data_IF_211233054757
#
_entry.id   IF_211233054757
#
_cell.length_a   1.000
_cell.length_b   1.000
_cell.length_c   1.000
_cell.angle_alpha   90.00
_cell.angle_beta   90.00
_cell.angle_gamma   90.00
#
_symmetry.space_group_name_H-M   'P 1'
#
loop_
_entity.id
_entity.type
_entity.pdbx_description
1 polymer ?
#
# COMPACT_ATOMS: atom_id res chain seq x y z
N UNK A 1 -5.07 39.06 54.11
CA UNK A 1 -4.02 40.06 53.54
C UNK A 1 -2.78 39.49 53.65
N UNK A 2 -1.79 39.31 52.53
CA UNK A 2 -0.38 39.61 52.20
C UNK A 2 0.58 39.65 53.12
N UNK A 3 2.14 38.68 53.65
CA UNK A 3 2.72 38.24 52.66
C UNK A 3 3.97 37.54 53.18
N UNK A 4 5.23 37.03 52.68
CA UNK A 4 6.39 37.39 52.88
C UNK A 4 7.15 36.14 51.92
N UNK A 5 8.01 36.04 51.37
CA UNK A 5 8.77 35.49 50.42
C UNK A 5 10.32 34.98 51.13
N UNK A 6 10.87 33.44 50.66
CA UNK A 6 12.66 33.40 50.52
C UNK A 6 13.43 33.22 51.85
N UNK A 7 14.02 31.88 51.85
CA UNK A 7 15.00 32.12 51.31
C UNK A 7 15.74 30.21 51.48
N UNK A 8 16.84 30.00 50.35
CA UNK A 8 17.34 28.87 50.35
C UNK A 8 17.99 28.10 51.03
N UNK A 9 17.82 26.58 51.41
CA UNK A 9 19.26 26.11 51.90
C UNK A 9 19.04 25.04 51.44
N UNK A 10 20.38 24.29 50.48
CA UNK A 10 21.26 23.32 49.98
C UNK A 10 20.52 21.86 49.67
N UNK A 11 21.01 21.18 49.19
CA UNK A 11 21.06 19.90 49.42
C UNK A 11 21.96 19.33 48.18
N UNK A 12 23.21 19.15 48.65
CA UNK A 12 24.23 18.13 48.17
C UNK A 12 24.36 17.45 46.52
N UNK A 13 25.45 18.00 45.89
CA UNK A 13 26.32 17.13 44.96
C UNK A 13 26.84 15.95 44.98
N UNK A 14 26.35 14.75 44.65
CA UNK A 14 27.27 13.51 44.50
C UNK A 14 28.27 13.33 43.34
N UNK A 15 29.55 12.71 43.76
CA UNK A 15 30.39 12.84 42.84
C UNK A 15 30.04 11.61 41.19
N UNK A 16 31.26 11.96 40.12
CA UNK A 16 31.04 11.21 39.22
C UNK A 16 31.64 10.17 38.82
N UNK A 17 30.73 8.86 39.11
CA UNK A 17 31.62 7.95 38.49
C UNK A 17 31.10 7.77 36.95
N UNK A 18 32.28 7.06 36.48
CA UNK A 18 33.29 6.90 34.93
C UNK A 18 32.50 5.48 35.02
N UNK A 19 30.99 5.38 34.10
CA UNK A 19 30.29 4.47 33.42
C UNK A 19 30.63 4.53 31.86
N UNK A 20 31.34 4.21 31.02
CA UNK A 20 31.43 4.26 29.74
C UNK A 20 29.98 3.57 29.28
N UNK A 21 28.97 4.27 29.41
CA UNK A 21 27.27 3.84 28.53
C UNK A 21 27.96 3.88 26.96
N UNK A 22 28.01 2.65 26.28
CA UNK A 22 27.98 3.09 24.71
C UNK A 22 26.48 3.41 24.55
N UNK A 23 26.63 4.11 23.65
CA UNK A 23 25.51 5.25 22.98
C UNK A 23 24.29 4.15 22.26
N UNK A 24 23.00 4.23 22.87
CA UNK A 24 22.65 3.58 22.12
C UNK A 24 22.39 3.39 20.46
N UNK A 25 22.81 2.07 20.33
CA UNK A 25 23.12 1.64 18.65
C UNK A 25 21.59 2.31 17.82
N UNK A 26 22.13 3.21 16.73
CA UNK A 26 21.34 3.61 16.09
C UNK A 26 20.12 2.42 15.82
N UNK A 27 18.88 2.17 16.42
CA UNK A 27 17.91 1.49 15.48
C UNK A 27 17.80 0.88 14.30
N UNK A 28 18.86 0.22 13.90
CA UNK A 28 18.58 0.29 12.54
C UNK A 28 17.10 0.67 11.57
N UNK A 29 17.47 1.44 10.82
CA UNK A 29 16.41 2.23 10.08
C UNK A 29 15.60 0.69 10.17
N UNK A 30 14.16 0.95 10.06
CA UNK A 30 12.91 -0.15 9.52
C UNK A 30 13.43 -0.28 8.05
N UNK A 31 13.97 -1.29 7.75
CA UNK A 31 14.26 -1.83 6.30
C UNK A 31 12.75 -1.00 5.61
N UNK A 32 12.28 0.12 5.06
CA UNK A 32 11.03 0.64 4.61
C UNK A 32 10.13 -0.22 4.08
N UNK A 33 8.99 -0.22 3.93
CA UNK A 33 7.99 -1.17 3.29
C UNK A 33 7.77 -0.67 1.35
N UNK A 34 9.66 -0.24 1.15
CA UNK A 34 9.52 0.79 -0.48
C UNK A 34 10.18 -0.21 -1.42
N UNK A 35 10.40 -1.64 -0.31
CA UNK A 35 11.19 -2.30 -1.63
C UNK A 35 10.22 -3.32 -2.15
N UNK A 36 8.69 -3.25 -1.87
CA UNK A 36 7.64 -4.33 -2.39
C UNK A 36 7.15 -4.29 -3.62
N UNK A 37 7.15 -4.60 -4.61
CA UNK A 37 6.38 -4.90 -5.89
C UNK A 37 4.88 -4.88 -5.32
N UNK A 38 4.43 -3.32 -6.21
CA UNK A 38 2.86 -3.74 -6.16
C UNK A 38 2.23 -4.22 -6.51
N UNK A 39 2.04 -5.56 -6.86
CA UNK A 39 1.05 -6.37 -7.64
C UNK A 39 -0.52 -5.91 -7.95
N UNK A 40 -0.96 -4.46 -7.15
CA UNK A 40 -2.46 -4.26 -7.47
C UNK A 40 -2.52 -3.12 -8.31
N UNK A 41 -1.12 -1.94 -8.07
CA UNK A 41 -1.17 -0.79 -8.88
C UNK A 41 -1.04 -1.29 -10.08
N UNK A 42 -1.98 -0.19 -11.21
CA UNK A 42 -1.72 0.23 -11.89
C UNK A 42 -1.60 0.84 -12.91
N UNK A 43 -0.75 2.15 -13.28
CA UNK A 43 -1.15 3.33 -14.40
C UNK A 43 -2.11 3.21 -15.48
N UNK A 44 -1.18 2.31 -16.60
CA UNK A 44 -1.86 1.92 -17.80
C UNK A 44 -2.96 0.70 -17.94
N UNK A 45 -3.89 0.87 -18.19
CA UNK A 45 -5.00 0.32 -19.07
C UNK A 45 -4.77 -0.95 -19.99
N UNK A 46 -4.21 -0.43 -20.43
CA UNK A 46 -3.67 -1.27 -21.50
C UNK A 46 -2.30 -2.20 -20.93
N UNK A 47 -2.37 -3.60 -21.58
CA UNK A 47 -0.96 -4.52 -21.81
C UNK A 47 -0.17 -3.82 -22.38
N UNK A 48 1.52 -3.37 -22.19
CA UNK A 48 2.49 -3.03 -22.92
C UNK A 48 2.88 -4.16 -23.71
N UNK A 49 3.59 -4.25 -24.40
CA UNK A 49 4.07 -5.05 -25.50
C UNK A 49 5.33 -5.79 -25.12
N UNK A 50 5.41 -6.99 -25.31
CA UNK A 50 6.92 -7.50 -25.12
C UNK A 50 7.80 -6.87 -26.08
N UNK A 51 9.01 -7.09 -25.71
CA UNK A 51 9.88 -5.97 -26.69
C UNK A 51 10.73 -7.45 -27.34
N UNK A 52 10.81 -7.02 -28.88
CA UNK A 52 11.47 -8.41 -29.87
C UNK A 52 12.28 -8.03 -30.55
N UNK A 53 12.74 -9.05 -31.27
CA UNK A 53 14.04 -8.63 -32.47
C UNK A 53 13.35 -7.95 -33.71
N UNK A 54 12.48 -8.01 -33.41
CA UNK A 54 11.60 -7.13 -34.68
C UNK A 54 11.60 -5.97 -35.15
N UNK A 55 11.46 -5.01 -33.46
CA UNK A 55 11.01 -3.91 -33.18
C UNK A 55 12.61 -3.03 -33.74
N UNK A 56 11.93 -1.67 -34.31
CA UNK A 56 12.89 -0.50 -34.53
C UNK A 56 13.43 -0.20 -33.32
N UNK A 57 14.55 0.60 -33.10
CA UNK A 57 14.99 1.21 -33.11
C UNK A 57 14.55 2.50 -31.88
N UNK A 58 13.86 3.22 -32.33
CA UNK A 58 12.99 4.40 -31.81
C UNK A 58 11.89 3.30 -30.94
N UNK A 59 11.65 1.93 -31.60
CA UNK A 59 10.35 1.57 -30.90
C UNK A 59 10.86 0.75 -29.01
N UNK A 60 12.02 0.78 -29.70
CA UNK A 60 13.27 -0.36 -28.98
C UNK A 60 12.93 0.35 -27.29
N UNK A 61 13.53 1.91 -27.64
CA UNK A 61 13.63 3.10 -26.41
C UNK A 61 12.35 3.04 -25.86
N UNK A 62 11.45 3.83 -26.48
CA UNK A 62 9.85 4.26 -26.26
C UNK A 62 9.58 2.74 -25.14
N UNK A 63 9.78 1.72 -25.55
CA UNK A 63 9.35 0.20 -24.84
C UNK A 63 10.57 0.11 -23.34
N UNK A 64 11.45 0.55 -23.76
CA UNK A 64 11.78 1.13 -22.98
C UNK A 64 11.88 1.95 -21.59
N UNK A 65 11.48 3.02 -21.98
CA UNK A 65 11.30 3.83 -21.07
C UNK A 65 10.07 3.62 -20.64
N UNK A 66 8.95 3.10 -21.25
CA UNK A 66 7.75 2.54 -20.61
C UNK A 66 7.97 1.83 -19.32
N UNK A 67 8.77 0.45 -19.59
CA UNK A 67 8.83 -0.55 -18.55
C UNK A 67 9.96 0.14 -17.39
N UNK A 68 11.11 1.26 -17.47
CA UNK A 68 11.70 2.10 -16.72
C UNK A 68 10.38 2.86 -15.69
N UNK A 69 9.31 3.24 -16.18
CA UNK A 69 8.43 4.12 -15.88
C UNK A 69 7.48 2.95 -14.44
N UNK A 70 7.41 1.73 -15.56
CA UNK A 70 6.78 0.84 -14.48
C UNK A 70 7.53 0.65 -13.13
N UNK A 71 8.52 -0.08 -13.49
CA UNK A 71 9.56 -0.13 -12.29
C UNK A 71 9.55 0.87 -11.21
N UNK A 72 9.75 2.42 -11.83
CA UNK A 72 10.04 4.00 -11.07
C UNK A 72 8.88 3.64 -9.86
N UNK A 73 7.61 3.04 -10.30
CA UNK A 73 6.68 2.81 -9.91
C UNK A 73 6.15 1.75 -8.62
N UNK A 74 7.02 1.13 -8.51
CA UNK A 74 7.50 -0.42 -7.94
C UNK A 74 6.12 -1.01 -8.35
N UNK A 75 5.45 -0.54 -9.67
CA UNK A 75 4.18 -1.59 -10.27
C UNK A 75 4.88 -3.34 -10.51
N UNK A 76 4.37 -4.21 -10.75
CA UNK A 76 4.72 -5.93 -11.40
C UNK A 76 4.37 -5.58 -13.28
N UNK A 77 5.55 -5.52 -13.09
CA UNK A 77 6.37 -6.43 -14.52
C UNK A 77 5.35 -7.22 -15.58
N UNK A 78 4.71 -8.69 -14.55
CA UNK A 78 4.01 -9.46 -14.95
C UNK A 78 2.33 -8.68 -15.53
N UNK A 79 2.06 -8.10 -14.13
CA UNK A 79 1.34 -7.44 -15.13
C UNK A 79 1.22 -6.74 -15.56
N UNK A 80 2.06 -5.54 -16.30
CA UNK A 80 2.07 -4.74 -16.99
C UNK A 80 2.38 -4.99 -18.78
N UNK A 81 2.64 -6.29 -18.60
CA UNK A 81 2.98 -7.21 -19.73
C UNK A 81 1.84 -8.42 -19.88
N UNK A 82 0.67 -8.16 -19.26
CA UNK A 82 -0.54 -9.23 -19.24
C UNK A 82 -0.59 -10.43 -19.03
N UNK A 83 0.70 -10.71 -17.72
CA UNK A 83 0.53 -12.23 -17.50
C UNK A 83 -0.29 -12.40 -16.45
N UNK A 84 -1.27 -11.57 -15.86
CA UNK A 84 -2.16 -11.29 -14.84
C UNK A 84 -2.28 -12.60 -13.66
N UNK A 85 -1.26 -11.63 -12.72
CA UNK A 85 -1.33 -12.16 -11.56
C UNK A 85 -2.18 -12.57 -10.91
N UNK A 86 -2.53 -13.35 -9.64
CA UNK A 86 -3.61 -13.57 -9.03
C UNK A 86 -4.14 -12.64 -7.95
N UNK A 87 -2.96 -11.86 -7.35
CA UNK A 87 -3.37 -10.58 -6.50
C UNK A 87 -4.63 -9.85 -7.25
N UNK A 88 -4.70 -8.97 -7.97
CA UNK A 88 -5.46 -8.22 -8.90
C UNK A 88 -6.83 -9.03 -9.02
N UNK A 89 -6.68 -10.33 -9.77
CA UNK A 89 -7.83 -10.95 -9.57
C UNK A 89 -8.61 -11.22 -8.44
N UNK A 90 -7.70 -11.26 -7.35
CA UNK A 90 -8.64 -11.80 -6.31
C UNK A 90 -9.25 -10.42 -5.50
N UNK A 91 -8.20 -9.80 -5.90
CA UNK A 91 -9.31 -8.25 -5.24
C UNK A 91 -10.23 -7.73 -6.09
N UNK A 92 -10.49 -7.81 -7.83
CA UNK A 92 -11.69 -8.02 -8.26
C UNK A 92 -12.80 -8.81 -7.74
N UNK A 93 -12.26 -9.73 -7.26
CA UNK A 93 -13.83 -10.54 -6.90
C UNK A 93 -14.04 -10.39 -5.36
N UNK A 94 -12.87 -9.54 -4.41
CA UNK A 94 -13.45 -9.22 -2.99
C UNK A 94 -14.61 -7.73 -3.40
N UNK A 95 -13.68 -6.61 -4.53
CA UNK A 95 -14.52 -6.00 -4.55
C UNK A 95 -16.03 -6.04 -4.62
N UNK A 96 -16.30 -7.27 -5.18
CA UNK A 96 -17.60 -7.96 -5.57
C UNK A 96 -18.43 -8.48 -4.77
N UNK A 97 -17.80 -8.41 -3.18
CA UNK A 97 -18.73 -9.03 -2.54
C UNK A 97 -19.76 -7.56 -1.98
N UNK A 98 -19.32 -6.31 -2.21
CA UNK A 98 -20.18 -4.91 -1.87
C UNK A 98 -20.71 -4.85 -2.99
N UNK A 99 -22.02 -3.83 -3.08
CA UNK A 99 -22.42 -2.79 -3.96
C UNK A 99 -21.96 -1.40 -4.59
N UNK A 100 -20.98 -1.29 -4.98
CA UNK A 100 -20.44 -0.35 -5.52
C UNK A 100 -18.96 -0.09 -4.86
N UNK A 101 -18.67 1.02 -4.91
CA UNK A 101 -17.50 1.50 -3.80
C UNK A 101 -17.68 2.44 -3.05
N UNK A 102 -16.78 2.43 -1.42
CA UNK A 102 -17.21 2.79 -0.29
C UNK A 102 -17.45 4.58 -0.41
N UNK A 103 -18.36 4.75 0.74
CA UNK A 103 -19.01 6.31 0.59
C UNK A 103 -18.18 7.49 1.05
N UNK A 104 -17.15 8.16 0.30
CA UNK A 104 -16.07 9.01 0.68
C UNK A 104 -17.35 9.78 1.67
N UNK A 105 -17.45 10.64 2.51
CA UNK A 105 -18.38 11.84 2.60
C UNK A 105 -17.56 13.08 2.03
N UNK A 106 -16.48 13.20 2.84
CA UNK A 106 -15.19 14.24 2.95
C UNK A 106 -13.98 14.21 2.63
N UNK A 107 -13.12 14.25 1.86
CA UNK A 107 -11.93 14.97 1.30
C UNK A 107 -10.79 15.25 2.06
N UNK A 108 -9.98 15.47 2.79
CA UNK A 108 -8.92 16.55 3.08
C UNK A 108 -7.91 16.35 2.24
N UNK A 109 -7.42 15.54 1.29
CA UNK A 109 -6.49 15.02 0.68
C UNK A 109 -6.15 15.73 -0.58
N UNK A 110 -5.34 15.62 -1.04
CA UNK A 110 -5.27 15.91 -2.19
C UNK A 110 -6.18 15.48 -3.38
N UNK A 111 -6.70 16.02 -4.41
CA UNK A 111 -7.97 15.64 -5.34
C UNK A 111 -6.93 14.16 -6.03
N UNK A 112 -7.91 13.03 -5.58
CA UNK A 112 -8.01 11.98 -6.15
C UNK A 112 -7.38 10.76 -4.82
N UNK A 113 -7.38 11.37 -3.62
CA UNK A 113 -7.68 9.94 -2.20
C UNK A 113 -8.81 8.85 -2.57
N UNK A 114 -8.94 7.89 -3.53
CA UNK A 114 -9.64 6.71 -3.46
C UNK A 114 -9.44 6.21 -2.06
N UNK A 115 -10.91 5.45 -1.88
CA UNK A 115 -10.81 4.64 -0.67
C UNK A 115 -11.23 3.29 -1.10
N UNK A 116 -10.55 2.28 -0.69
CA UNK A 116 -10.88 0.79 -1.40
C UNK A 116 -11.48 0.08 -0.15
N UNK A 117 -12.23 -1.11 -0.49
CA UNK A 117 -13.34 -2.15 0.45
C UNK A 117 -11.64 -2.52 1.17
N UNK A 118 -10.65 -3.17 0.62
CA UNK A 118 -9.60 -3.55 1.12
C UNK A 118 -9.14 -2.29 2.16
N UNK A 119 -8.70 -1.06 2.25
CA UNK A 119 -8.73 -0.57 3.32
C UNK A 119 -9.77 -0.43 4.06
N UNK A 120 -10.90 -0.18 4.00
CA UNK A 120 -12.29 -0.29 4.71
C UNK A 120 -11.80 -1.86 6.10
N UNK A 121 -11.66 -2.91 5.27
CA UNK A 121 -11.82 -4.16 6.22
C UNK A 121 -10.07 -4.16 6.94
N UNK A 122 -9.49 -3.51 6.27
CA UNK A 122 -7.93 -3.40 6.89
C UNK A 122 -8.31 -2.68 8.46
N UNK A 123 -9.02 -1.47 8.12
CA UNK A 123 -9.78 -0.69 9.45
C UNK A 123 -9.94 -1.31 10.42
N UNK A 124 -11.23 -1.78 9.86
CA UNK A 124 -11.82 -2.35 11.00
C UNK A 124 -11.12 -3.07 11.40
N UNK A 125 -10.43 -4.53 10.95
CA UNK A 125 -9.36 -5.03 11.67
C UNK A 125 -8.69 -4.65 12.53
N UNK A 126 -7.44 -3.35 12.03
CA UNK A 126 -6.59 -2.59 13.11
C UNK A 126 -7.22 -1.49 14.03
N UNK A 127 -8.44 -1.10 14.56
CA UNK A 127 -8.98 -0.11 14.91
C UNK A 127 -10.67 -0.45 14.87
N UNK A 128 -10.81 -1.69 15.63
CA UNK A 128 -12.69 -2.56 15.69
C UNK A 128 -13.20 -1.47 17.17
N UNK A 129 -12.77 -0.36 17.50
CA UNK A 129 -13.67 0.08 18.17
C UNK A 129 -14.04 1.52 17.53
N UNK A 130 -13.61 1.96 16.64
CA UNK A 130 -13.98 2.95 15.89
C UNK A 130 -15.08 2.55 14.44
N UNK A 131 -14.80 1.52 14.30
CA UNK A 131 -15.78 0.23 13.19
C UNK A 131 -16.77 -0.07 13.84
N UNK A 132 -18.05 1.39 14.06
CA UNK A 132 -19.14 1.04 14.95
C UNK A 132 -20.11 1.73 14.51
N UNK A 133 -21.69 1.00 13.97
CA UNK A 133 -22.53 1.19 13.76
C UNK A 133 -23.34 2.23 14.31
N UNK A 134 -23.73 3.62 14.18
CA UNK A 134 -24.55 4.49 14.48
C UNK A 134 -26.05 4.71 13.47
N UNK A 135 -26.99 5.48 14.36
CA UNK A 135 -27.69 5.93 13.79
C UNK A 135 -28.34 7.04 13.43
N UNK A 136 -28.09 7.40 12.17
CA UNK A 136 -28.64 9.08 11.75
C UNK A 136 -30.06 9.51 11.81
N UNK A 137 -29.94 10.79 12.31
CA UNK A 137 -31.50 11.67 13.05
C UNK A 137 -32.29 10.66 11.25
N UNK A 138 -32.10 10.81 9.99
CA UNK A 138 -33.08 9.78 9.43
C UNK A 138 -33.41 8.79 9.66
N UNK A 139 -33.32 8.22 10.72
CA UNK A 139 -33.42 6.73 11.41
C UNK A 139 -32.45 5.42 10.90
N UNK A 140 -31.78 6.24 9.27
CA UNK A 140 -30.69 4.86 8.52
C UNK A 140 -29.62 4.76 9.78
N UNK A 141 -29.17 3.39 10.02
CA UNK A 141 -28.39 3.26 10.50
C UNK A 141 -27.28 3.30 9.33
N UNK A 142 -25.72 3.88 9.95
CA UNK A 142 -24.57 3.59 8.69
C UNK A 142 -23.15 3.22 9.83
N UNK A 143 -22.49 2.58 9.36
CA UNK A 143 -21.00 2.74 10.04
C UNK A 143 -20.28 3.79 9.37
N UNK A 144 -19.70 4.82 10.57
CA UNK A 144 -18.86 5.60 10.27
C UNK A 144 -17.15 6.01 10.52
N UNK A 145 -16.69 6.13 10.14
CA UNK A 145 -15.08 6.17 11.04
C UNK A 145 -14.53 7.41 9.61
N UNK A 146 -13.20 7.59 10.86
CA UNK A 146 -11.86 8.76 9.62
C UNK A 146 -11.16 8.05 9.60
N UNK A 147 -10.72 8.09 8.45
CA UNK A 147 -9.04 8.03 7.93
C UNK A 147 -8.43 9.29 8.49
N UNK A 148 -6.83 8.85 8.16
CA UNK A 148 -6.28 10.26 8.26
C UNK A 148 -6.35 11.09 7.17
N UNK A 149 -7.41 10.85 5.76
CA UNK A 149 -7.32 11.72 4.87
C UNK A 149 -8.98 12.16 4.87
N UNK A 150 -10.07 11.33 4.81
CA UNK A 150 -11.02 11.24 4.94
C UNK A 150 -11.83 10.83 5.55
N UNK A 151 -13.33 10.80 5.70
CA UNK A 151 -14.54 10.48 6.52
C UNK A 151 -15.31 9.48 5.56
N UNK A 152 -15.58 8.28 5.94
CA UNK A 152 -15.88 7.33 4.60
C UNK A 152 -17.40 6.76 5.85
N UNK A 153 -18.19 6.12 4.60
CA UNK A 153 -19.62 5.61 5.44
C UNK A 153 -19.68 4.74 4.69
N UNK A 154 -20.36 3.71 5.56
CA UNK A 154 -20.78 2.06 4.86
C UNK A 154 -22.24 2.49 4.96
N UNK A 155 -22.65 1.21 4.44
CA UNK A 155 -23.95 0.72 4.49
C UNK A 155 -24.22 -0.04 6.17
N UNK A 156 -25.43 -0.23 6.51
CA UNK A 156 -25.54 -1.42 7.56
C UNK A 156 -25.18 -2.89 7.35
N UNK A 157 -25.66 -3.23 5.99
CA UNK A 157 -25.12 -4.23 5.17
C UNK A 157 -23.81 -4.55 4.90
N UNK A 158 -22.76 -3.53 5.01
CA UNK A 158 -21.61 -4.12 4.54
C UNK A 158 -21.01 -4.11 5.78
N UNK A 159 -21.48 -2.79 6.89
CA UNK A 159 -21.18 -3.42 8.36
C UNK A 159 -20.95 -4.50 8.52
N UNK A 160 -22.34 -5.45 8.73
CA UNK A 160 -22.76 -6.73 9.25
C UNK A 160 -21.10 -7.67 8.33
N UNK A 161 -22.08 -7.97 6.80
CA UNK A 161 -20.60 -8.22 6.51
C UNK A 161 -18.93 -8.46 6.74
N UNK A 162 -18.62 -7.51 7.01
CA UNK A 162 -17.28 -7.25 7.14
C UNK A 162 -17.25 -7.63 8.93
N UNK A 163 -17.85 -7.33 10.01
CA UNK A 163 -18.01 -7.74 10.86
C UNK A 163 -18.46 -9.07 11.19
N UNK A 164 -18.71 -10.10 10.04
CA UNK A 164 -18.83 -11.50 10.19
C UNK A 164 -16.89 -12.04 10.11
N UNK A 165 -16.66 -11.72 9.83
CA UNK A 165 -15.08 -11.75 9.26
C UNK A 165 -14.63 -12.57 8.10
N UNK A 166 -15.56 -12.84 7.39
CA UNK A 166 -15.97 -13.14 6.05
C UNK A 166 -14.85 -12.91 4.69
N UNK A 167 -14.78 -11.18 4.70
CA UNK A 167 -14.30 -10.79 3.95
C UNK A 167 -12.18 -11.09 4.51
N UNK A 168 -12.32 -10.74 5.62
CA UNK A 168 -11.00 -10.98 6.05
C UNK A 168 -10.39 -12.54 5.82
N UNK A 169 -10.99 -13.21 5.43
CA UNK A 169 -10.54 -15.07 5.32
C UNK A 169 -10.54 -14.56 3.59
N UNK A 170 -10.95 -13.85 3.05
CA UNK A 170 -10.93 -14.30 1.37
C UNK A 170 -9.77 -13.13 1.23
N UNK A 171 -9.32 -12.32 2.01
CA UNK A 171 -7.75 -11.35 1.77
C UNK A 171 -6.21 -12.48 1.69
N UNK A 172 -5.46 -13.03 0.56
CA UNK A 172 -4.68 -13.91 1.14
C UNK A 172 -3.55 -12.81 1.90
N UNK A 173 -2.78 -14.02 2.11
CA UNK A 173 -1.75 -13.45 2.91
C UNK A 173 -0.67 -13.22 1.82
N UNK A 174 0.22 -12.23 2.49
CA UNK A 174 1.18 -10.91 1.31
C UNK A 174 2.42 -11.77 1.89
N UNK A 175 3.75 -11.61 1.45
CA UNK A 175 3.47 -11.73 -0.43
C UNK A 175 2.69 -13.20 -1.21
N UNK A 176 1.89 -12.68 -2.21
CA UNK A 176 1.27 -14.12 -2.65
C UNK A 176 2.58 -14.61 -3.66
N UNK A 177 2.80 -16.23 -3.28
CA UNK A 177 4.44 -16.14 -3.84
C UNK A 177 3.86 -16.93 -5.19
N UNK A 178 2.67 -17.58 -6.16
CA UNK A 178 2.43 -17.89 -6.99
C UNK A 178 2.42 -15.99 -7.74
N UNK A 179 2.36 -15.01 -7.25
CA UNK A 179 2.68 -13.86 -8.13
C UNK A 179 4.38 -13.54 -8.49
N UNK A 180 5.05 -13.46 -7.25
CA UNK A 180 6.32 -13.51 -7.13
C UNK A 180 6.70 -14.35 -7.97
N UNK A 181 6.89 -15.44 -8.15
CA UNK A 181 6.84 -16.68 -9.26
C UNK A 181 6.68 -16.51 -10.49
N UNK A 182 5.62 -16.00 -10.95
CA UNK A 182 4.94 -15.37 -12.35
C UNK A 182 5.97 -13.62 -12.68
N UNK A 183 6.31 -13.04 -11.85
CA UNK A 183 6.86 -12.13 -11.87
C UNK A 183 8.61 -12.25 -12.40
N UNK A 184 8.93 -13.41 -11.31
CA UNK A 184 10.14 -13.65 -11.81
C UNK A 184 10.29 -14.27 -13.49
N UNK A 185 9.49 -14.93 -13.89
CA UNK A 185 9.64 -15.76 -14.91
C UNK A 185 9.13 -14.51 -16.14
N UNK A 186 8.68 -13.48 -15.78
CA UNK A 186 8.65 -12.34 -16.65
C UNK A 186 9.53 -11.91 -17.22
N UNK A 187 10.03 -11.51 -15.86
CA UNK A 187 11.16 -10.98 -15.91
C UNK A 187 12.81 -11.75 -16.81
N UNK A 188 13.09 -12.99 -16.13
CA UNK A 188 13.86 -13.87 -17.09
C UNK A 188 13.22 -13.74 -18.77
N UNK A 189 12.13 -13.89 -19.09
CA UNK A 189 11.62 -14.09 -20.39
C UNK A 189 12.13 -12.28 -21.19
N UNK A 190 12.20 -11.20 -20.56
CA UNK A 190 12.64 -9.87 -20.48
C UNK A 190 13.84 -9.88 -21.02
N UNK A 191 14.49 -10.52 -19.71
CA UNK A 191 15.83 -10.39 -19.82
C UNK A 191 16.59 -10.83 -21.05
N UNK A 192 15.85 -12.15 -21.52
CA UNK A 192 16.26 -13.06 -22.85
C UNK A 192 15.95 -12.35 -23.84
N UNK A 193 15.33 -11.24 -23.89
CA UNK A 193 15.05 -10.67 -25.31
C UNK A 193 15.78 -9.75 -25.33
N UNK A 194 15.98 -8.67 -24.45
CA UNK A 194 17.46 -7.18 -24.31
C UNK A 194 18.34 -8.01 -24.74
N UNK A 195 19.02 -9.14 -24.53
CA UNK A 195 19.94 -10.09 -24.23
C UNK A 195 20.55 -10.38 -25.75
N UNK A 196 19.42 -10.68 -26.54
CA UNK A 196 19.25 -10.80 -28.06
C UNK A 196 19.50 -9.79 -28.64
N UNK A 197 18.78 -8.38 -28.41
CA UNK A 197 18.70 -7.16 -29.25
C UNK A 197 20.17 -6.81 -28.50
N UNK A 198 20.66 -6.62 -28.00
CA UNK A 198 22.00 -6.56 -27.61
C UNK A 198 23.29 -6.82 -28.00
N UNK A 199 23.12 -8.25 -28.49
CA UNK A 199 23.68 -9.25 -29.46
C UNK A 199 23.77 -8.64 -30.63
N UNK A 200 22.56 -8.63 -31.45
CA UNK A 200 21.88 -8.02 -32.51
C UNK A 200 23.19 -6.50 -32.79
N UNK A 201 22.90 -5.99 -32.00
CA UNK A 201 23.48 -4.24 -31.92
C UNK A 201 25.07 -3.99 -31.80
N UNK A 202 25.67 -5.48 -31.18
CA UNK A 202 27.36 -5.26 -31.11
C UNK A 202 28.03 -6.25 -32.87
N UNK A 203 27.01 -6.36 -33.30
CA UNK A 203 26.94 -6.70 -34.87
C UNK A 203 27.58 -5.90 -35.86
#
# INVERSE_FOLDING_TARGET
>A
MNTTTSNDLKRKRSPSNDAMHPAPLPKAAKTSNHLQINYLARHCDDDLPLITNDDTLPNILTLLSDYQGVLDRHESMACNLGARPLGPILIKRFERLFDGPPRVLKSHGKDGTTVTWLDVVEFARNKPEQFTLGQMSEGVRVCQFYTKQCRVQISEEDFVLISSGIPQKMIPPQPIIEDEEKELGTLEILERNLGQICQLADQ
#
